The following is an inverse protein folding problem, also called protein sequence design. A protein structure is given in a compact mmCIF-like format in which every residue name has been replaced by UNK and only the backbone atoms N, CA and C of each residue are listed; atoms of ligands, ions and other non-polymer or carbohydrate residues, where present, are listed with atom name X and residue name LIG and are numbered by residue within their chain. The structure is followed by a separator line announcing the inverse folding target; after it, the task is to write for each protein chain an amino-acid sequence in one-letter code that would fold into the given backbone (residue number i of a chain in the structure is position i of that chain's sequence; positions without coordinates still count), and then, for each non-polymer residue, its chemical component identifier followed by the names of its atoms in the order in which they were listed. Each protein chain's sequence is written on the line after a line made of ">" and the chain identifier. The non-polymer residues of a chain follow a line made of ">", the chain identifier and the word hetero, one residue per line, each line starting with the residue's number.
data_IF_645599339456
#
_entry.id   IF_645599339456
#
_cell.length_a   1.000
_cell.length_b   1.000
_cell.length_c   1.000
_cell.angle_alpha   90.00
_cell.angle_beta   90.00
_cell.angle_gamma   90.00
#
_symmetry.space_group_name_H-M   'P 1'
#
loop_
_entity.id
_entity.type
_entity.pdbx_description
1 polymer ?
#
# COMPACT_ATOMS: atom_id res chain seq x y z
N UNK A 1 -11.00 -4.64 -6.68
CA UNK A 1 -9.44 -3.62 -5.96
C UNK A 1 -8.35 -3.51 -7.08
N UNK A 2 -8.32 -1.78 -7.58
CA UNK A 2 -7.40 -1.78 -8.80
C UNK A 2 -5.67 -1.94 -8.44
N UNK A 3 -4.63 -2.53 -9.26
CA UNK A 3 -3.65 -3.05 -9.16
C UNK A 3 -2.83 -2.38 -8.05
N UNK A 4 -3.02 -0.54 -8.59
CA UNK A 4 -1.79 -0.06 -7.79
C UNK A 4 -2.28 0.06 -6.37
N UNK A 5 -3.42 -0.27 -5.66
CA UNK A 5 -4.05 -0.11 -4.54
C UNK A 5 -3.17 -1.80 -3.93
N UNK A 6 -3.39 -2.99 -4.80
CA UNK A 6 -2.73 -3.94 -4.26
C UNK A 6 -1.69 -3.92 -3.92
N UNK A 7 -0.55 -3.46 -5.10
CA UNK A 7 1.20 -3.17 -4.96
C UNK A 7 1.25 -2.24 -3.65
N UNK A 8 0.29 -0.79 -3.18
CA UNK A 8 0.41 -0.51 -2.34
C UNK A 8 0.58 -0.92 -0.99
N UNK A 9 -0.97 -1.49 -0.97
CA UNK A 9 -0.70 -3.11 -0.08
C UNK A 9 0.06 -3.56 0.68
N UNK A 10 0.68 -4.46 -0.52
CA UNK A 10 1.48 -4.92 -0.49
C UNK A 10 2.92 -4.25 0.08
N UNK A 11 3.00 -3.18 -0.67
CA UNK A 11 4.48 -2.46 -0.16
C UNK A 11 4.15 -1.72 1.93
N UNK A 12 3.26 -1.52 1.59
CA UNK A 12 2.71 -1.38 3.10
C UNK A 12 3.08 -2.79 4.43
N UNK A 13 2.91 -3.56 3.94
CA UNK A 13 2.76 -4.91 4.55
C UNK A 13 4.32 -5.36 4.97
N UNK A 14 5.13 -4.90 3.72
CA UNK A 14 6.19 -5.20 3.86
C UNK A 14 7.38 -4.09 4.21
N UNK A 15 6.91 -3.36 4.52
CA UNK A 15 8.05 -2.01 5.45
C UNK A 15 7.99 -2.35 6.39
N UNK A 16 9.77 -1.31 6.31
CA UNK A 16 10.11 -1.48 7.41
C UNK A 16 9.91 -0.97 8.83
N UNK A 17 10.52 -1.15 10.39
CA UNK A 17 9.46 -0.63 11.15
C UNK A 17 9.75 0.85 11.44
N UNK A 18 10.63 1.37 10.97
CA UNK A 18 11.77 2.97 10.62
C UNK A 18 10.62 3.58 9.90
N UNK A 19 9.60 2.74 8.87
CA UNK A 19 9.42 3.54 6.85
C UNK A 19 7.78 3.92 7.49
N UNK A 20 7.70 4.92 7.60
CA UNK A 20 6.08 5.91 7.35
C UNK A 20 5.59 5.48 6.03
N UNK A 21 4.17 5.66 5.73
CA UNK A 21 3.24 5.58 4.46
C UNK A 21 3.96 5.99 3.66
N UNK A 22 4.42 7.48 3.66
CA UNK A 22 5.02 8.48 2.88
C UNK A 22 6.56 8.17 1.90
N UNK A 23 6.72 7.35 3.03
CA UNK A 23 8.06 6.34 2.51
C UNK A 23 8.31 5.62 1.79
N UNK A 24 7.15 4.50 1.69
CA UNK A 24 6.60 3.52 0.99
C UNK A 24 6.12 4.13 -0.46
N UNK A 25 5.39 5.27 0.10
CA UNK A 25 4.53 6.12 -1.46
C UNK A 25 6.07 6.57 -2.30
N UNK A 26 7.09 7.22 -2.07
CA UNK A 26 8.92 7.61 -2.83
C UNK A 26 9.27 6.58 -2.87
N UNK A 27 9.22 5.21 -2.17
CA UNK A 27 9.71 4.09 -2.93
C UNK A 27 9.17 3.29 -4.09
N UNK A 28 7.84 3.35 -4.01
CA UNK A 28 7.17 2.95 -5.26
C UNK A 28 6.88 4.01 -6.50
N UNK A 29 7.13 5.36 -6.40
CA UNK A 29 7.59 6.21 -7.24
C UNK A 29 8.99 5.98 -7.76
N UNK A 30 9.86 5.80 -7.17
CA UNK A 30 11.12 6.04 -7.69
C UNK A 30 11.27 4.40 -8.25
N UNK A 31 10.18 3.57 -8.35
CA UNK A 31 10.40 2.36 -9.06
C UNK A 31 9.31 2.64 -10.59
N UNK A 32 8.69 3.76 -10.40
CA UNK A 32 7.56 4.00 -11.32
C UNK A 32 6.67 3.50 -11.74
N UNK A 33 6.23 3.17 -10.92
CA UNK A 33 4.85 2.19 -10.44
C UNK A 33 3.55 3.58 -10.70
N UNK A 34 3.93 4.74 -10.09
CA UNK A 34 3.05 5.35 -10.14
C UNK A 34 3.39 7.17 -10.01
N UNK A 35 3.29 8.37 -10.04
CA UNK A 35 3.61 9.29 -9.33
C UNK A 35 3.31 9.57 -7.87
N UNK A 36 4.04 10.03 -7.46
CA UNK A 36 3.93 10.63 -5.45
C UNK A 36 2.70 11.09 -5.36
N UNK A 37 1.74 12.35 -6.16
CA UNK A 37 0.54 12.82 -6.36
C UNK A 37 -0.70 11.74 -6.26
N UNK A 38 -0.28 10.70 -7.16
CA UNK A 38 -1.50 9.49 -7.67
C UNK A 38 -1.01 8.47 -6.40
N UNK A 39 -0.27 8.21 -5.57
CA UNK A 39 0.06 7.87 -4.15
C UNK A 39 -0.30 7.94 -2.94
N UNK A 40 -0.19 9.18 -3.06
CA UNK A 40 -0.86 10.11 -2.32
C UNK A 40 -2.83 10.06 -2.07
N UNK A 41 -2.88 9.84 -3.26
CA UNK A 41 -4.48 9.41 -3.79
C UNK A 41 -4.81 8.46 -3.10
N UNK A 42 -3.88 7.25 -3.60
CA UNK A 42 -3.91 5.78 -2.95
C UNK A 42 -4.67 5.64 -1.47
N UNK A 43 -3.83 6.51 -0.77
CA UNK A 43 -3.81 6.08 0.75
C UNK A 43 -5.08 6.51 1.03
N UNK A 44 -5.34 7.97 0.76
CA UNK A 44 -6.48 8.42 1.06
C UNK A 44 -7.62 7.40 0.87
N UNK A 45 -8.09 7.14 -0.42
CA UNK A 45 -8.78 5.89 -0.83
C UNK A 45 -8.25 5.01 0.20
N UNK A 46 -7.29 3.89 0.59
CA UNK A 46 -7.33 2.88 0.98
C UNK A 46 -7.94 3.34 2.74
N UNK A 47 -7.66 4.80 3.14
CA UNK A 47 -7.91 4.64 4.40
C UNK A 47 -9.51 4.80 4.42
N UNK A 48 -9.69 5.41 3.40
CA UNK A 48 -11.84 5.66 3.44
C UNK A 48 -12.29 4.44 3.43
N UNK A 49 -11.35 3.31 2.84
CA UNK A 49 -12.39 2.11 2.49
C UNK A 49 -11.44 0.92 3.65
N UNK A 50 -11.14 1.62 4.97
CA UNK A 50 -10.84 0.93 5.56
C UNK A 50 -10.19 -0.03 5.80
N UNK A 51 -8.76 0.17 5.00
CA UNK A 51 -7.63 -0.98 4.58
C UNK A 51 -6.70 -0.34 5.41
N UNK A 52 -6.37 1.11 5.53
CA UNK A 52 -5.39 1.53 6.13
C UNK A 52 -6.12 2.47 7.62
N UNK A 53 -5.46 2.48 8.40
CA UNK A 53 -5.54 3.44 9.23
C UNK A 53 -3.95 4.87 9.77
N UNK A 54 -3.71 5.35 10.98
CA UNK A 54 -2.76 6.18 11.31
C UNK A 54 -1.90 5.21 12.16
N UNK A 55 -2.20 3.62 12.09
CA UNK A 55 -0.80 3.33 12.44
C UNK A 55 -0.35 2.21 11.23
N UNK A 56 -1.63 1.96 10.21
CA UNK A 56 -0.95 1.04 9.12
C UNK A 56 -1.73 0.33 8.59
N UNK A 57 -1.61 -0.86 8.05
CA UNK A 57 -2.37 -1.79 7.94
C UNK A 57 -3.51 -2.41 9.38
N UNK A 58 -4.86 -1.76 8.67
CA UNK A 58 -6.02 -2.44 9.50
C UNK A 58 -6.29 -4.40 9.74
N UNK A 59 -6.93 -4.98 10.31
CA UNK A 59 -7.08 -6.20 10.22
C UNK A 59 -7.48 -6.58 8.27
N UNK A 60 -8.54 -6.17 7.90
CA UNK A 60 -8.77 -5.76 6.67
C UNK A 60 -7.69 -5.38 5.27
N UNK A 61 -6.59 -4.79 5.28
CA UNK A 61 -5.57 -4.13 5.33
C UNK A 61 -4.90 -5.46 5.03
N UNK A 62 -4.35 -5.82 6.10
CA UNK A 62 -4.05 -7.42 6.37
C UNK A 62 -4.03 -8.25 5.30
N UNK A 63 -5.56 -8.53 5.23
CA UNK A 63 -5.96 -10.00 4.44
C UNK A 63 -5.64 -9.30 2.71
N UNK A 64 -5.81 -8.17 2.88
CA UNK A 64 -5.87 -8.18 1.22
C UNK A 64 -4.66 -8.09 0.53
N UNK A 65 -3.88 -7.49 1.67
CA UNK A 65 -2.48 -7.44 1.39
C UNK A 65 -1.83 -8.72 1.25
N UNK A 66 -2.08 -9.69 2.26
CA UNK A 66 -1.75 -10.96 1.95
C UNK A 66 -2.18 -11.75 0.35
N UNK A 67 -3.16 -11.36 0.35
CA UNK A 67 -3.73 -12.14 -0.86
C UNK A 67 -3.15 -11.41 -2.07
N UNK A 68 -2.61 -10.15 -2.41
CA UNK A 68 -1.98 -9.14 -3.12
C UNK A 68 -0.64 -10.38 -3.36
N UNK A 69 -0.31 -10.73 -2.04
CA UNK A 69 1.22 -11.09 -1.84
C UNK A 69 1.10 -12.94 -2.63
N UNK A 70 0.25 -13.47 -2.42
CA UNK A 70 -0.09 -14.55 -2.58
C UNK A 70 -0.31 -14.76 -4.59
N UNK A 71 -0.92 -13.77 -5.11
CA UNK A 71 -1.62 -13.37 -6.78
C UNK A 71 -0.08 -13.06 -7.20
N UNK A 72 1.20 -11.86 -6.72
CA UNK A 72 2.24 -12.19 -7.14
C UNK A 72 3.44 -13.20 -7.48
N UNK A 73 3.17 -14.00 -6.44
CA UNK A 73 4.13 -15.21 -6.19
C UNK A 73 3.82 -16.18 -7.79
N UNK A 74 2.78 -16.33 -8.43
CA UNK A 74 2.44 -17.13 -9.15
C UNK A 74 2.29 -16.49 -10.76
#
# INVERSE_FOLDING_TARGET
>A
MHINKRVLLLAILKKEPNENLIDIVAMLEASRLFRFKEGKRLLKELKSEGYIDEAGLTPKGHKAAKEAEEEFRL
#
